data_IF_857937371187
#
_entry.id   IF_857937371187
#
_cell.length_a   1.000
_cell.length_b   1.000
_cell.length_c   1.000
_cell.angle_alpha   90.00
_cell.angle_beta   90.00
_cell.angle_gamma   90.00
#
_symmetry.space_group_name_H-M   'P 1'
#
loop_
_entity.id
_entity.type
_entity.pdbx_description
1 polymer ?
#
# COMPACT_ATOMS: atom_id res chain seq x y z
N UNK A 1 -10.09 4.86 23.55
CA UNK A 1 -8.64 5.14 23.81
C UNK A 1 -8.35 5.33 22.56
N UNK A 2 -7.93 6.43 22.12
CA UNK A 2 -7.23 6.22 20.55
C UNK A 2 -5.94 6.02 20.65
N UNK A 3 -5.64 4.91 20.62
CA UNK A 3 -3.90 4.61 20.91
C UNK A 3 -3.14 5.53 19.39
N UNK A 4 -2.27 6.32 19.53
CA UNK A 4 -1.79 6.78 18.19
C UNK A 4 -0.67 6.11 18.58
N UNK A 5 -0.64 5.35 17.61
CA UNK A 5 0.46 4.26 16.91
C UNK A 5 1.45 4.98 16.99
N UNK A 6 2.16 6.05 16.93
CA UNK A 6 3.60 6.32 16.86
C UNK A 6 4.38 4.93 16.05
N UNK A 7 4.24 4.67 15.06
CA UNK A 7 5.20 3.62 14.70
C UNK A 7 6.55 4.67 14.06
N UNK A 8 7.61 3.90 14.98
CA UNK A 8 8.91 4.30 14.84
C UNK A 8 9.57 3.69 13.44
N UNK A 9 10.01 4.36 12.29
CA UNK A 9 10.19 3.97 10.96
C UNK A 9 11.85 3.43 11.47
N UNK A 10 12.61 3.44 12.28
CA UNK A 10 13.68 3.27 12.40
C UNK A 10 15.09 3.11 11.02
N UNK A 11 15.79 3.86 10.58
CA UNK A 11 16.55 3.97 9.66
C UNK A 11 15.82 4.35 8.19
N UNK A 12 14.35 5.21 8.51
CA UNK A 12 13.96 5.25 7.23
C UNK A 12 14.54 6.74 6.92
N UNK A 13 15.16 7.42 5.82
CA UNK A 13 15.39 8.18 4.96
C UNK A 13 14.28 9.52 3.98
N UNK A 14 14.33 10.44 4.51
CA UNK A 14 13.26 10.75 3.65
C UNK A 14 14.24 11.68 2.99
N UNK A 15 13.78 12.15 1.90
CA UNK A 15 14.90 13.57 1.07
C UNK A 15 13.73 13.94 0.52
N UNK A 16 13.89 15.10 0.08
CA UNK A 16 13.02 16.21 -0.87
C UNK A 16 14.08 16.40 -2.38
N UNK A 17 13.44 16.47 -3.09
CA UNK A 17 14.26 16.29 -4.33
C UNK A 17 13.95 18.03 -4.93
N UNK A 18 14.83 18.35 -5.73
CA UNK A 18 14.72 19.85 -6.00
C UNK A 18 13.77 19.84 -7.30
N UNK A 19 13.53 18.18 -7.77
CA UNK A 19 12.34 18.52 -8.92
C UNK A 19 10.93 18.48 -8.07
N UNK A 20 10.82 18.61 -7.21
CA UNK A 20 9.36 18.07 -5.55
C UNK A 20 9.52 17.22 -5.62
N UNK A 21 9.74 15.54 -6.35
CA UNK A 21 9.68 14.10 -5.65
C UNK A 21 10.37 13.77 -4.19
N UNK A 22 9.40 12.92 -3.74
CA UNK A 22 10.20 13.08 -2.33
C UNK A 22 11.17 11.38 -2.81
N UNK A 23 11.81 10.95 -2.35
CA UNK A 23 12.77 9.83 -2.23
C UNK A 23 13.07 9.33 -1.04
N UNK A 24 12.14 8.27 -1.05
CA UNK A 24 12.32 7.54 0.53
C UNK A 24 13.67 6.67 0.61
N UNK A 25 14.59 6.16 1.69
CA UNK A 25 15.37 5.10 1.72
C UNK A 25 15.39 4.70 3.02
N UNK A 26 15.61 3.18 2.71
CA UNK A 26 15.75 3.09 4.34
C UNK A 26 16.88 1.76 4.64
N UNK A 27 17.53 1.99 5.94
CA UNK A 27 18.55 1.40 5.42
C UNK A 27 18.56 -0.31 6.40
N UNK A 28 19.41 -1.10 5.75
CA UNK A 28 18.55 -2.66 6.05
C UNK A 28 18.61 -3.14 7.66
N UNK A 29 17.92 -4.13 8.39
CA UNK A 29 18.54 -4.13 9.59
C UNK A 29 19.57 -5.14 9.61
N UNK A 30 20.64 -4.95 10.33
CA UNK A 30 22.05 -5.57 10.59
C UNK A 30 23.12 -5.46 9.76
N UNK A 31 22.81 -4.86 8.78
CA UNK A 31 23.64 -3.76 7.57
C UNK A 31 23.09 -2.22 7.24
N UNK A 32 23.80 -1.35 8.35
CA UNK A 32 23.70 -0.13 8.18
C UNK A 32 24.22 0.96 6.57
N UNK A 33 24.76 0.30 5.84
CA UNK A 33 26.16 0.22 4.73
C UNK A 33 24.81 0.37 3.90
N UNK A 34 24.12 -0.78 3.81
CA UNK A 34 23.27 -1.23 2.88
C UNK A 34 21.92 -0.01 2.89
N UNK A 35 21.10 0.80 1.80
CA UNK A 35 20.50 1.30 1.74
C UNK A 35 19.20 1.25 0.35
N UNK A 36 18.08 0.60 0.88
CA UNK A 36 17.36 0.22 -0.17
C UNK A 36 16.52 1.66 -0.55
N UNK A 37 16.09 2.12 -1.82
CA UNK A 37 15.14 3.13 -2.20
C UNK A 37 13.75 2.62 -2.58
N UNK A 38 13.12 2.95 -1.72
CA UNK A 38 11.56 3.01 -2.08
C UNK A 38 10.74 3.24 -2.90
N UNK A 39 10.44 2.50 -3.96
CA UNK A 39 9.65 2.84 -4.77
C UNK A 39 8.51 4.13 -4.75
N UNK A 40 7.44 3.77 -3.30
CA UNK A 40 6.60 4.28 -2.71
C UNK A 40 6.72 5.39 -1.70
N UNK A 41 5.84 6.71 -1.84
CA UNK A 41 6.08 7.67 -0.26
C UNK A 41 5.58 7.36 0.86
N UNK A 42 5.93 8.24 1.73
CA UNK A 42 5.42 7.73 3.27
C UNK A 42 3.60 8.35 3.29
N UNK A 43 3.69 8.37 2.34
CA UNK A 43 1.61 8.57 2.75
C UNK A 43 1.06 7.59 2.00
N UNK A 44 1.51 6.56 0.95
CA UNK A 44 1.16 5.44 0.41
C UNK A 44 0.54 4.12 0.95
N UNK A 45 -0.62 3.81 0.66
CA UNK A 45 -0.86 2.67 1.82
C UNK A 45 0.20 1.47 1.98
N UNK A 46 0.63 1.01 0.92
CA UNK A 46 1.67 -0.19 0.93
C UNK A 46 2.96 0.24 1.48
N UNK A 47 3.30 1.32 1.96
CA UNK A 47 4.24 1.73 2.69
C UNK A 47 5.09 1.08 3.60
N UNK A 48 4.30 0.29 4.66
CA UNK A 48 4.60 -0.16 5.51
C UNK A 48 5.20 -1.07 4.80
N UNK A 49 4.63 -2.33 4.06
CA UNK A 49 5.15 -3.26 3.35
C UNK A 49 6.40 -3.29 2.35
N UNK A 50 6.67 -2.30 2.18
CA UNK A 50 8.35 -1.75 1.17
C UNK A 50 8.98 -1.74 2.47
N UNK A 51 8.49 -0.81 3.30
CA UNK A 51 9.99 -0.39 4.69
C UNK A 51 10.14 -1.90 4.97
N UNK A 52 8.84 -2.93 5.43
CA UNK A 52 9.56 -4.28 6.05
C UNK A 52 10.51 -5.03 5.05
N UNK A 53 10.16 -5.15 3.47
CA UNK A 53 10.74 -5.64 3.04
C UNK A 53 12.38 -4.76 2.74
N UNK A 54 12.25 -4.03 2.80
CA UNK A 54 13.80 -2.76 2.49
C UNK A 54 14.54 -3.12 3.85
N UNK A 55 13.61 -3.33 4.61
CA UNK A 55 14.78 -3.93 6.37
C UNK A 55 15.15 -5.08 6.15
N UNK A 56 14.61 -6.39 5.40
CA UNK A 56 15.07 -7.72 5.14
C UNK A 56 16.06 -7.90 4.07
N UNK A 57 16.31 -6.72 3.42
CA UNK A 57 17.23 -6.40 2.55
C UNK A 57 16.23 -6.47 1.00
N UNK A 58 15.09 -6.40 0.84
CA UNK A 58 14.73 -7.17 -0.35
C UNK A 58 14.08 -5.81 -1.13
N UNK A 59 13.77 -5.64 -2.61
CA UNK A 59 13.37 -4.48 -2.55
C UNK A 59 11.90 -5.04 -3.64
N UNK A 60 10.74 -4.50 -2.77
CA UNK A 60 9.60 -4.85 -3.44
C UNK A 60 8.89 -4.06 -4.75
N UNK A 61 9.04 -4.67 -5.49
CA UNK A 61 8.08 -3.72 -6.92
C UNK A 61 6.98 -3.14 -6.68
N UNK A 62 6.41 -1.98 -7.17
CA UNK A 62 4.92 -1.83 -7.31
C UNK A 62 4.35 -2.47 -8.11
N UNK A 63 4.06 -3.45 -7.97
CA UNK A 63 3.25 -4.11 -8.81
C UNK A 63 1.59 -3.65 -8.83
N UNK A 64 1.14 -3.00 -10.01
CA UNK A 64 0.40 -2.30 -10.00
C UNK A 64 -1.28 -2.43 -8.98
N UNK A 65 -2.02 -1.55 -8.38
CA UNK A 65 -3.02 -1.65 -7.73
C UNK A 65 -3.54 -3.13 -7.30
N UNK A 66 -3.33 -3.52 -6.27
CA UNK A 66 -3.49 -4.68 -5.64
C UNK A 66 -4.90 -4.65 -5.27
N UNK A 67 -5.96 -5.22 -6.66
CA UNK A 67 -7.31 -5.33 -6.14
C UNK A 67 -7.41 -6.28 -5.06
N UNK A 68 -8.32 -5.98 -3.90
CA UNK A 68 -8.66 -6.77 -3.06
C UNK A 68 -8.29 -8.30 -2.94
N UNK A 69 -7.17 -8.67 -2.09
CA UNK A 69 -7.07 -9.91 -2.07
C UNK A 69 -7.96 -10.96 -2.06
N UNK A 70 -7.79 -12.60 -2.88
CA UNK A 70 -8.94 -13.35 -2.91
C UNK A 70 -9.25 -13.73 -1.50
N UNK A 71 -10.52 -13.71 -1.02
CA UNK A 71 -10.57 -14.31 0.10
C UNK A 71 -10.34 -13.57 1.13
N UNK A 72 -10.60 -12.08 1.43
CA UNK A 72 -10.49 -11.27 2.06
C UNK A 72 -12.19 -10.26 2.37
N UNK A 73 -12.80 -9.40 3.14
CA UNK A 73 -13.85 -9.08 3.36
C UNK A 73 -14.15 -8.29 2.29
N UNK A 74 -12.70 -7.28 1.83
CA UNK A 74 -12.77 -6.11 0.55
C UNK A 74 -12.96 -6.98 -0.94
N UNK A 75 -13.00 -8.52 -0.90
CA UNK A 75 -12.73 -8.92 -2.14
C UNK A 75 -14.03 -9.16 -2.53
N UNK A 76 -14.97 -10.14 -1.15
CA UNK A 76 -16.71 -9.88 -1.38
C UNK A 76 -16.93 -8.73 -1.78
N UNK A 77 -17.01 -8.31 -0.67
CA UNK A 77 -17.26 -6.73 -1.58
C UNK A 77 -17.22 -6.27 -2.93
N UNK A 78 -16.21 -5.98 -3.56
CA UNK A 78 -15.91 -6.24 -4.84
C UNK A 78 -16.85 -6.82 -5.86
N UNK A 79 -16.63 -8.48 -5.31
CA UNK A 79 -17.54 -9.64 -6.07
C UNK A 79 -19.03 -8.69 -6.04
N UNK A 80 -19.66 -8.73 -4.29
CA UNK A 80 -21.22 -8.10 -4.65
C UNK A 80 -21.50 -6.98 -5.45
N UNK A 81 -20.45 -6.02 -5.70
CA UNK A 81 -20.91 -4.67 -6.10
C UNK A 81 -20.77 -4.77 -7.95
N UNK A 82 -20.20 -5.67 -8.30
CA UNK A 82 -20.11 -5.75 -9.90
C UNK A 82 -21.14 -6.80 -10.12
N UNK A 83 -21.82 -7.79 -9.23
CA UNK A 83 -23.01 -8.59 -9.40
C UNK A 83 -23.91 -7.46 -9.62
N UNK A 84 -24.31 -6.70 -7.97
CA UNK A 84 -25.18 -6.05 -7.75
C UNK A 84 -25.28 -4.67 -9.51
N UNK A 85 -24.12 -4.62 -9.97
CA UNK A 85 -24.55 -3.06 -11.37
C UNK A 85 -24.88 -4.16 -12.78
N UNK A 86 -24.35 -5.52 -12.48
CA UNK A 86 -24.75 -6.27 -13.53
C UNK A 86 -26.65 -6.61 -13.43
N UNK A 87 -26.86 -6.84 -12.27
CA UNK A 87 -28.23 -7.32 -11.81
C UNK A 87 -29.01 -5.87 -12.38
N UNK A 88 -28.68 -4.54 -11.71
CA UNK A 88 -29.82 -3.58 -12.53
C UNK A 88 -29.00 -3.56 -13.88
N UNK A 89 -27.94 -3.47 -14.49
CA UNK A 89 -28.13 -3.11 -15.90
C UNK A 89 -28.87 -5.02 -16.71
N UNK A 90 -29.46 -5.98 -16.06
CA UNK A 90 -29.92 -7.00 -15.99
C UNK A 90 -31.17 -6.57 -16.58
N UNK A 91 -32.00 -4.97 -15.66
CA UNK A 91 -33.46 -4.94 -15.28
C UNK A 91 -33.75 -5.92 -14.23
N UNK A 92 -33.64 -6.24 -13.24
CA UNK A 92 -33.89 -7.50 -12.36
C UNK A 92 -33.87 -6.73 -11.25
N UNK A 93 -33.31 -5.79 -11.06
CA UNK A 93 -33.21 -4.34 -9.51
C UNK A 93 -33.14 -2.97 -10.01
N UNK A 94 -33.84 -2.31 -8.92
CA UNK A 94 -33.87 -0.67 -9.40
C UNK A 94 -32.52 0.10 -9.07
N UNK A 95 -31.94 1.08 -9.75
CA UNK A 95 -30.82 1.77 -9.48
C UNK A 95 -30.66 1.70 -8.16
N UNK A 96 -31.53 1.90 -7.11
CA UNK A 96 -31.84 3.14 -5.99
C UNK A 96 -32.06 1.79 -4.82
N UNK A 97 -31.40 0.85 -4.98
CA UNK A 97 -31.14 -0.22 -4.12
C UNK A 97 -29.50 -0.19 -3.27
#
# INVERSE_FOLDING_TARGET
MDGDARVDFSGLMIERLPSGNTRCRVRMKGDKARKITLPVNPDHPDFADHYRAARAGERLSVTGVHGPDRGTLGWLVALNLERLSATVAAGQASPLT
#
